data_IF_524469640937
#
_entry.id   IF_524469640937
#
_cell.length_a   1.000
_cell.length_b   1.000
_cell.length_c   1.000
_cell.angle_alpha   90.00
_cell.angle_beta   90.00
_cell.angle_gamma   90.00
#
_symmetry.space_group_name_H-M   'P 1'
#
loop_
_entity.id
_entity.type
_entity.pdbx_description
1 polymer ?
#
# COMPACT_ATOMS: atom_id res chain seq x y z
N UNK A 1 -66.89 -48.96 20.23
CA UNK A 1 -66.53 -48.92 18.90
C UNK A 1 -66.01 -48.21 18.18
N UNK A 2 -64.05 -48.56 18.36
CA UNK A 2 -63.82 -47.83 18.09
C UNK A 2 -62.51 -48.54 16.83
N UNK A 3 -63.15 -47.26 15.57
CA UNK A 3 -62.55 -47.31 14.35
C UNK A 3 -60.93 -47.33 14.91
N UNK A 4 -59.87 -48.56 14.69
CA UNK A 4 -59.14 -48.27 14.16
C UNK A 4 -58.19 -48.17 12.89
N UNK A 5 -58.46 -47.21 12.71
CA UNK A 5 -57.60 -46.64 11.45
C UNK A 5 -56.02 -47.31 10.95
N UNK A 6 -56.33 -48.46 9.88
CA UNK A 6 -55.84 -48.80 9.27
C UNK A 6 -54.84 -47.90 8.41
N UNK A 7 -53.32 -47.78 8.99
CA UNK A 7 -52.19 -47.22 8.51
C UNK A 7 -52.12 -47.62 6.89
N UNK A 8 -52.46 -47.00 6.06
CA UNK A 8 -51.83 -47.77 4.68
C UNK A 8 -50.67 -47.40 4.64
N UNK A 9 -49.80 -48.65 4.07
CA UNK A 9 -48.21 -49.06 3.80
C UNK A 9 -47.91 -47.74 2.82
N UNK A 10 -49.05 -47.61 1.96
CA UNK A 10 -48.36 -46.71 0.65
C UNK A 10 -48.51 -45.96 0.73
N UNK A 11 -49.34 -45.03 1.64
CA UNK A 11 -49.56 -43.43 1.81
C UNK A 11 -48.13 -43.14 3.15
N UNK A 12 -47.71 -44.31 3.73
CA UNK A 12 -46.44 -44.02 4.76
C UNK A 12 -45.19 -44.15 3.80
N UNK A 13 -45.11 -44.90 3.09
CA UNK A 13 -44.35 -44.84 2.32
C UNK A 13 -43.51 -43.46 1.11
N UNK A 14 -44.63 -42.76 1.10
CA UNK A 14 -44.79 -41.32 -0.22
C UNK A 14 -44.18 -40.31 0.83
N UNK A 15 -44.94 -40.58 2.41
CA UNK A 15 -44.63 -39.50 3.38
C UNK A 15 -43.08 -39.19 3.79
N UNK A 16 -42.63 -40.63 4.11
CA UNK A 16 -41.56 -41.25 4.75
C UNK A 16 -40.60 -40.67 3.27
N UNK A 17 -40.66 -41.12 1.87
CA UNK A 17 -39.41 -40.42 0.79
C UNK A 17 -39.44 -38.98 0.77
N UNK A 18 -40.98 -38.48 1.17
CA UNK A 18 -40.55 -36.95 0.26
C UNK A 18 -40.26 -36.42 2.27
N UNK A 19 -39.94 -36.99 3.09
CA UNK A 19 -38.82 -36.51 4.15
C UNK A 19 -37.61 -36.68 4.48
N UNK A 20 -37.34 -37.79 3.11
CA UNK A 20 -35.86 -38.28 3.08
C UNK A 20 -35.53 -37.20 1.92
N UNK A 21 -36.28 -36.80 0.83
CA UNK A 21 -35.88 -35.82 -0.10
C UNK A 21 -35.80 -34.43 1.01
N UNK A 22 -36.45 -33.77 1.81
CA UNK A 22 -35.99 -32.64 2.53
C UNK A 22 -35.06 -32.66 3.55
N UNK A 23 -34.09 -33.96 3.43
CA UNK A 23 -33.00 -33.73 4.57
C UNK A 23 -32.09 -33.84 3.45
N UNK A 24 -31.74 -33.94 2.48
CA UNK A 24 -30.76 -33.65 1.24
C UNK A 24 -30.40 -32.64 0.69
N UNK A 25 -31.49 -31.53 1.05
CA UNK A 25 -31.28 -30.04 1.16
C UNK A 25 -30.09 -29.69 2.31
N UNK A 26 -30.01 -29.96 2.87
CA UNK A 26 -29.05 -29.76 4.17
C UNK A 26 -27.74 -29.16 3.78
N UNK A 27 -26.79 -29.32 2.68
CA UNK A 27 -25.83 -28.99 2.26
C UNK A 27 -25.76 -27.85 2.32
N UNK A 28 -25.12 -27.05 3.68
CA UNK A 28 -24.68 -25.44 3.63
C UNK A 28 -24.24 -24.96 2.35
N UNK A 29 -24.56 -23.95 2.44
CA UNK A 29 -23.38 -23.12 1.08
C UNK A 29 -22.46 -22.90 1.50
N UNK A 30 -21.52 -23.76 1.67
CA UNK A 30 -19.97 -22.82 2.28
C UNK A 30 -20.02 -21.35 1.32
N UNK A 31 -19.73 -20.28 1.83
CA UNK A 31 -19.09 -19.48 1.32
C UNK A 31 -18.08 -18.93 1.38
N UNK A 32 -17.34 -19.08 0.32
CA UNK A 32 -15.85 -19.40 0.40
C UNK A 32 -15.38 -18.23 0.67
N UNK A 33 -14.14 -18.43 1.98
CA UNK A 33 -13.82 -17.06 2.53
C UNK A 33 -12.69 -16.30 1.30
N UNK A 34 -13.22 -15.19 1.29
CA UNK A 34 -12.79 -14.31 0.18
C UNK A 34 -11.75 -13.88 0.84
N UNK A 35 -10.32 -13.90 0.66
CA UNK A 35 -9.30 -13.07 1.26
C UNK A 35 -9.83 -12.08 0.61
N UNK A 36 -9.10 -10.41 1.11
CA UNK A 36 -8.50 -9.53 0.71
C UNK A 36 -7.29 -9.58 -0.18
N UNK A 37 -6.76 -8.89 -1.11
CA UNK A 37 -5.30 -8.44 -1.98
C UNK A 37 -5.38 -7.19 -2.04
N UNK A 38 -3.94 -6.49 -1.97
CA UNK A 38 -4.07 -5.45 -2.18
C UNK A 38 -2.81 -5.32 -2.90
N UNK A 39 -3.12 -4.16 -4.10
CA UNK A 39 -1.64 -3.86 -5.14
C UNK A 39 -1.81 -2.30 -4.99
N UNK A 40 -0.45 -2.02 -4.23
CA UNK A 40 -0.02 -0.23 -4.68
C UNK A 40 -1.23 0.32 -3.85
N UNK A 41 -1.52 -0.16 -2.13
CA UNK A 41 -2.36 0.37 -1.80
C UNK A 41 -3.80 0.43 -2.57
N UNK A 42 -4.01 -0.42 -3.52
CA UNK A 42 -5.40 -0.50 -4.16
C UNK A 42 -6.24 -2.17 -3.93
N UNK A 43 -6.80 -2.17 -3.90
CA UNK A 43 -7.86 -3.51 -3.32
C UNK A 43 -7.97 -3.88 -4.93
N UNK A 44 -7.66 -5.05 -5.32
CA UNK A 44 -7.78 -6.34 -6.22
C UNK A 44 -8.38 -7.09 -6.30
N UNK A 45 -9.36 -7.29 -7.33
CA UNK A 45 -10.17 -8.99 -7.34
C UNK A 45 -9.44 -9.63 -8.15
N UNK A 46 -8.40 -9.99 -7.07
CA UNK A 46 -7.78 -11.26 -7.48
C UNK A 46 -8.08 -12.68 -6.32
N UNK A 47 -8.30 -13.19 -6.92
CA UNK A 47 -8.79 -14.94 -6.40
C UNK A 47 -7.62 -15.27 -5.44
N UNK A 48 -7.63 -15.26 -4.14
CA UNK A 48 -6.22 -15.85 -3.32
C UNK A 48 -6.98 -17.15 -2.49
N UNK A 49 -6.09 -18.42 -2.53
CA UNK A 49 -6.71 -19.25 -2.02
C UNK A 49 -5.53 -19.75 -0.79
N UNK A 50 -6.04 -20.22 0.17
CA UNK A 50 -4.94 -20.93 1.17
C UNK A 50 -5.16 -22.31 0.68
N UNK A 51 -3.69 -22.62 1.07
CA UNK A 51 -3.31 -24.25 0.43
C UNK A 51 -1.96 -24.35 1.45
N UNK A 52 -2.30 -25.39 2.63
CA UNK A 52 -1.19 -25.62 3.66
C UNK A 52 -0.81 -24.37 4.10
N UNK A 53 -2.02 -23.24 4.60
CA UNK A 53 -1.57 -22.27 5.08
C UNK A 53 -0.37 -21.08 4.28
N UNK A 54 -0.87 -21.76 2.87
CA UNK A 54 0.09 -20.57 2.29
C UNK A 54 -1.38 -19.87 1.09
N UNK A 55 -1.14 -18.65 1.19
CA UNK A 55 -1.38 -17.80 -0.02
C UNK A 55 -1.21 -18.44 -1.19
N UNK A 56 -2.18 -18.29 -2.13
CA UNK A 56 -1.74 -19.29 -3.60
C UNK A 56 -2.47 -18.16 -4.22
N UNK A 57 -2.37 -17.27 -5.61
CA UNK A 57 -2.41 -16.28 -6.58
C UNK A 57 -2.55 -17.11 -8.08
N UNK A 58 -3.47 -16.32 -8.87
CA UNK A 58 -3.25 -16.98 -10.27
C UNK A 58 -1.79 -16.16 -10.89
N UNK A 59 -1.11 -16.82 -10.94
CA UNK A 59 -0.26 -16.63 -11.88
C UNK A 59 -0.08 -15.15 -12.60
N UNK A 60 -0.48 -15.57 -13.85
CA UNK A 60 -1.24 -14.60 -14.31
C UNK A 60 -2.04 -12.72 -14.12
N UNK A 61 -2.38 -13.15 -13.18
CA UNK A 61 -3.21 -11.89 -12.68
C UNK A 61 -2.51 -10.97 -12.02
N UNK A 62 -1.06 -11.53 -11.18
CA UNK A 62 0.23 -10.96 -10.65
C UNK A 62 0.74 -10.23 -11.62
N UNK A 63 1.65 -11.01 -12.36
CA UNK A 63 2.15 -11.07 -13.54
C UNK A 63 1.56 -9.75 -14.31
N UNK A 64 0.33 -9.44 -14.30
CA UNK A 64 0.06 -8.69 -15.46
C UNK A 64 -0.18 -7.21 -14.09
N UNK A 65 -0.17 -7.33 -13.28
CA UNK A 65 -0.40 -5.87 -12.07
C UNK A 65 1.20 -5.45 -12.44
N UNK A 66 2.53 -6.03 -12.31
CA UNK A 66 3.65 -5.81 -13.11
C UNK A 66 4.25 -5.19 -14.08
N UNK A 67 2.98 -5.25 -15.30
CA UNK A 67 2.69 -5.02 -17.03
C UNK A 67 3.71 -6.42 -17.73
N UNK A 68 3.91 -7.50 -17.09
CA UNK A 68 4.30 -8.18 -17.54
C UNK A 68 3.70 -9.54 -18.07
N UNK A 69 3.49 -10.31 -18.85
CA UNK A 69 2.65 -11.61 -19.63
C UNK A 69 3.59 -12.97 -19.08
N UNK A 70 2.41 -14.15 -18.89
CA UNK A 70 3.07 -15.57 -18.42
C UNK A 70 2.29 -16.12 -20.04
N UNK A 71 3.61 -16.89 -20.30
CA UNK A 71 3.22 -17.96 -21.46
C UNK A 71 3.13 -19.53 -20.87
N UNK A 72 2.60 -20.56 -21.54
CA UNK A 72 3.06 -21.94 -20.73
C UNK A 72 3.23 -22.86 -21.87
N UNK A 73 4.10 -23.51 -22.19
CA UNK A 73 4.90 -24.38 -23.01
C UNK A 73 4.21 -25.61 -22.38
N UNK A 74 3.03 -26.37 -22.90
CA UNK A 74 2.63 -27.95 -22.56
C UNK A 74 3.71 -29.02 -22.99
N UNK A 75 4.50 -28.73 -24.02
CA UNK A 75 5.70 -29.89 -24.27
C UNK A 75 6.37 -30.01 -23.30
N UNK A 76 7.61 -28.90 -23.13
CA UNK A 76 8.18 -28.74 -21.38
C UNK A 76 7.61 -28.56 -20.29
N UNK A 77 6.34 -28.66 -20.31
CA UNK A 77 6.10 -28.19 -18.51
C UNK A 77 5.91 -26.87 -18.42
N UNK A 78 6.44 -25.63 -19.18
CA UNK A 78 7.53 -25.01 -18.33
C UNK A 78 6.22 -23.41 -18.82
N UNK A 79 6.14 -22.97 -17.55
CA UNK A 79 5.40 -21.71 -17.35
C UNK A 79 6.52 -20.33 -17.90
N UNK A 80 6.59 -19.53 -18.54
CA UNK A 80 7.73 -18.54 -18.75
C UNK A 80 6.80 -17.14 -18.71
N UNK A 81 7.52 -16.43 -18.09
CA UNK A 81 6.99 -15.20 -17.51
C UNK A 81 8.10 -13.93 -17.81
N UNK A 82 7.53 -13.53 -18.67
CA UNK A 82 7.97 -12.16 -19.44
C UNK A 82 7.63 -11.19 -18.86
N UNK A 83 8.69 -10.08 -18.24
CA UNK A 83 8.33 -8.47 -17.33
C UNK A 83 8.47 -7.61 -18.57
N UNK A 84 7.33 -6.84 -19.15
CA UNK A 84 7.85 -5.64 -19.79
C UNK A 84 8.56 -4.65 -18.74
N UNK A 85 9.32 -4.85 -18.67
CA UNK A 85 9.99 -3.84 -17.44
C UNK A 85 10.45 -2.95 -17.94
N UNK A 86 9.61 -1.96 -18.85
CA UNK A 86 9.71 -0.75 -18.85
C UNK A 86 8.93 0.31 -18.13
N UNK A 87 8.24 -0.47 -16.86
CA UNK A 87 8.24 -0.34 -15.59
C UNK A 87 9.25 -0.31 -15.27
N UNK A 88 9.74 1.20 -15.26
CA UNK A 88 11.18 0.69 -14.11
C UNK A 88 11.86 -0.12 -13.66
N UNK A 89 12.71 -0.55 -13.14
CA UNK A 89 13.33 -1.13 -12.03
C UNK A 89 12.76 -0.41 -10.63
N UNK A 90 12.71 -1.08 -9.40
CA UNK A 90 13.31 -0.22 -8.26
C UNK A 90 14.42 0.79 -9.22
N UNK A 91 14.94 1.56 -9.78
CA UNK A 91 15.28 2.63 -9.45
C UNK A 91 14.82 3.67 -8.31
N UNK A 92 15.55 3.53 -7.18
CA UNK A 92 15.37 4.34 -6.35
C UNK A 92 14.71 5.76 -7.08
N UNK A 93 13.02 5.66 -6.16
CA UNK A 93 12.09 7.09 -6.37
C UNK A 93 12.95 7.71 -7.15
N UNK A 94 12.73 9.19 -7.82
CA UNK A 94 13.09 9.98 -8.40
C UNK A 94 13.17 10.76 -7.42
N UNK A 95 14.24 11.37 -6.84
CA UNK A 95 14.47 11.81 -5.34
C UNK A 95 14.45 13.43 -5.36
N UNK A 96 14.03 13.45 -6.74
CA UNK A 96 13.84 14.98 -7.39
C UNK A 96 13.03 14.88 -7.73
N UNK A 97 11.97 16.60 -7.18
CA UNK A 97 10.56 16.43 -8.11
C UNK A 97 10.22 17.86 -8.03
N UNK A 98 9.90 18.30 -9.73
CA UNK A 98 9.61 19.74 -10.06
C UNK A 98 8.60 19.59 -10.58
N UNK A 99 7.53 20.92 -9.75
CA UNK A 99 6.45 21.09 -9.89
C UNK A 99 6.38 22.66 -10.07
N UNK A 100 5.96 23.39 -11.33
CA UNK A 100 5.62 24.65 -11.24
C UNK A 100 6.49 25.79 -10.78
N UNK A 101 7.95 25.43 -11.04
CA UNK A 101 9.21 25.81 -11.25
C UNK A 101 9.70 25.28 -9.43
N UNK A 102 9.09 24.70 -9.01
CA UNK A 102 9.29 24.35 -7.44
C UNK A 102 10.34 22.84 -7.48
N UNK A 103 11.24 23.09 -7.36
CA UNK A 103 12.28 21.78 -7.02
C UNK A 103 11.95 21.31 -5.41
N UNK A 104 11.56 20.16 -5.07
CA UNK A 104 12.09 19.23 -3.83
C UNK A 104 13.03 17.99 -4.17
N UNK A 105 14.14 18.13 -3.68
CA UNK A 105 15.24 16.97 -3.07
C UNK A 105 14.71 16.39 -2.12
N UNK A 106 14.90 14.86 -1.65
CA UNK A 106 14.67 14.37 -0.47
C UNK A 106 16.27 13.59 -0.88
N UNK A 107 17.28 14.19 0.03
CA UNK A 107 18.65 14.16 -0.03
C UNK A 107 19.04 12.99 0.53
N UNK A 108 18.68 12.42 1.73
CA UNK A 108 18.82 10.99 2.60
C UNK A 108 17.66 11.12 3.80
N UNK A 109 17.68 9.84 3.82
CA UNK A 109 16.75 9.53 5.82
C UNK A 109 17.11 9.05 6.28
N UNK A 110 17.41 9.00 7.69
CA UNK A 110 18.07 8.90 8.61
C UNK A 110 17.07 7.90 9.63
N UNK A 111 17.38 6.81 10.21
CA UNK A 111 16.66 6.45 11.17
C UNK A 111 17.46 6.72 12.67
N UNK A 112 17.42 7.70 13.40
CA UNK A 112 17.96 7.04 14.81
C UNK A 112 17.17 6.48 15.72
N UNK A 113 17.70 6.28 17.26
CA UNK A 113 17.00 5.67 17.99
C UNK A 113 15.60 6.26 18.59
N UNK A 114 15.68 8.20 18.34
CA UNK A 114 14.47 8.56 19.07
C UNK A 114 13.42 9.38 17.78
N UNK A 115 13.90 9.45 16.59
CA UNK A 115 13.60 10.04 15.72
C UNK A 115 13.78 9.46 13.94
N UNK A 116 13.10 9.45 13.18
CA UNK A 116 12.82 9.48 11.57
C UNK A 116 13.28 11.05 11.24
N UNK A 117 14.49 10.94 10.34
CA UNK A 117 14.90 12.11 10.23
C UNK A 117 14.86 12.29 8.54
N UNK A 118 14.04 12.95 7.75
CA UNK A 118 14.33 12.99 6.35
C UNK A 118 14.93 14.21 5.96
N UNK A 119 15.89 14.33 5.68
CA UNK A 119 16.82 15.71 4.27
C UNK A 119 15.92 15.94 3.26
N UNK A 120 16.50 17.30 3.65
CA UNK A 120 15.71 17.53 1.93
C UNK A 120 16.12 18.62 1.47
N UNK A 121 15.88 18.94 0.14
CA UNK A 121 16.35 20.87 -0.41
C UNK A 121 14.85 21.07 -0.97
N UNK A 122 14.87 22.00 -1.17
CA UNK A 122 13.78 23.09 -1.74
C UNK A 122 14.88 23.79 -2.91
N UNK A 123 14.68 24.52 -3.87
CA UNK A 123 14.88 25.42 -5.44
C UNK A 123 13.79 25.70 -5.59
N UNK A 124 13.91 27.41 -5.58
CA UNK A 124 13.43 27.67 -6.51
C UNK A 124 13.37 28.29 -7.60
N UNK A 125 13.00 27.88 -8.83
CA UNK A 125 13.20 28.13 -9.80
C UNK A 125 12.04 28.80 -10.65
N UNK A 126 11.25 29.49 -9.80
CA UNK A 126 9.71 30.23 -10.54
C UNK A 126 9.92 31.15 -10.35
N UNK A 127 9.12 32.14 -10.37
CA UNK A 127 9.18 33.87 -10.71
C UNK A 127 8.73 34.14 -9.49
N UNK A 128 8.05 33.73 -8.68
CA UNK A 128 7.35 33.74 -7.21
C UNK A 128 7.95 33.45 -6.07
N UNK A 129 7.88 34.25 -5.01
CA UNK A 129 8.61 33.70 -3.73
C UNK A 129 7.59 32.63 -3.33
N UNK A 130 8.47 31.14 -2.63
CA UNK A 130 7.27 30.07 -2.32
C UNK A 130 7.07 29.69 -1.20
N UNK A 131 6.18 29.15 -0.79
CA UNK A 131 5.96 28.39 0.77
C UNK A 131 6.61 27.35 0.93
N UNK A 132 7.38 26.61 1.67
CA UNK A 132 8.39 25.27 2.02
C UNK A 132 7.49 25.10 3.28
N UNK A 133 6.18 25.14 4.23
CA UNK A 133 6.11 25.00 5.10
C UNK A 133 5.65 23.41 5.48
N UNK A 134 6.22 22.68 6.01
CA UNK A 134 6.19 21.52 6.17
C UNK A 134 4.86 20.79 7.15
N UNK A 135 4.07 21.25 7.61
CA UNK A 135 3.00 21.03 8.36
C UNK A 135 1.95 19.75 7.61
N UNK A 136 2.42 20.10 6.74
CA UNK A 136 0.75 18.82 5.90
C UNK A 136 2.15 17.67 5.42
N UNK A 137 2.95 17.07 6.02
CA UNK A 137 4.33 16.38 5.95
C UNK A 137 3.79 14.97 6.44
N UNK A 138 4.16 13.93 5.63
CA UNK A 138 3.34 12.47 5.73
C UNK A 138 4.42 11.27 5.45
N UNK A 139 4.58 10.59 6.09
CA UNK A 139 5.26 9.01 6.17
C UNK A 139 4.48 8.09 6.21
N UNK A 140 4.54 7.06 5.20
CA UNK A 140 3.94 6.28 5.15
C UNK A 140 4.77 4.97 4.99
N UNK A 141 4.49 4.03 5.64
CA UNK A 141 5.48 2.42 5.80
C UNK A 141 4.46 1.76 6.70
N UNK A 142 4.43 0.31 6.22
CA UNK A 142 3.82 -0.55 6.93
C UNK A 142 2.31 -0.36 7.16
N UNK A 143 1.91 0.16 6.06
CA UNK A 143 0.04 0.35 6.20
C UNK A 143 -0.17 1.64 7.60
N UNK A 144 1.16 1.93 7.91
CA UNK A 144 0.62 3.00 8.99
C UNK A 144 0.91 4.61 8.35
N UNK A 145 0.27 5.73 8.93
CA UNK A 145 0.68 6.62 8.70
C UNK A 145 0.94 7.32 9.83
N UNK A 146 2.26 8.01 9.47
CA UNK A 146 2.80 9.17 10.33
C UNK A 146 3.01 10.35 9.95
N UNK A 147 2.38 11.24 10.47
CA UNK A 147 1.82 13.33 10.55
C UNK A 147 3.01 13.73 11.02
N UNK A 148 3.26 15.27 10.50
CA UNK A 148 4.01 15.80 11.16
C UNK A 148 3.52 16.41 12.76
N UNK A 149 4.66 16.84 13.65
CA UNK A 149 4.03 16.98 14.61
C UNK A 149 4.84 18.41 14.91
N UNK A 150 4.36 19.58 15.50
CA UNK A 150 4.86 20.40 15.31
C UNK A 150 5.87 20.44 16.61
N UNK A 151 5.92 20.36 17.81
CA UNK A 151 6.29 20.41 19.08
C UNK A 151 7.53 19.41 19.11
N UNK A 152 7.35 18.26 18.37
CA UNK A 152 8.29 17.42 17.75
C UNK A 152 9.17 17.93 16.83
N UNK A 153 9.27 18.39 16.19
CA UNK A 153 9.96 19.55 15.08
C UNK A 153 10.87 20.44 15.94
N UNK A 154 10.37 21.40 16.68
CA UNK A 154 10.39 22.56 17.18
C UNK A 154 11.49 21.95 17.70
N UNK A 155 11.37 21.79 18.90
CA UNK A 155 12.28 21.59 20.00
C UNK A 155 13.82 20.64 19.35
N UNK A 156 13.39 19.92 18.04
CA UNK A 156 14.64 19.01 17.50
C UNK A 156 15.06 20.13 16.74
N UNK A 157 15.17 20.81 15.81
CA UNK A 157 15.33 21.77 14.68
C UNK A 157 16.49 23.00 16.34
N UNK A 158 16.06 23.53 17.05
CA UNK A 158 16.74 24.18 17.87
C UNK A 158 17.56 23.58 18.58
N UNK A 159 17.41 22.22 18.95
CA UNK A 159 18.37 21.65 19.84
C UNK A 159 19.66 20.78 19.04
N UNK A 160 19.25 20.62 17.94
CA UNK A 160 20.24 19.53 17.10
C UNK A 160 20.85 19.83 16.08
N UNK A 161 20.95 21.31 15.86
CA UNK A 161 21.85 22.08 14.93
C UNK A 161 21.77 21.37 13.34
N UNK A 162 20.96 21.90 13.03
CA UNK A 162 20.41 21.02 11.45
C UNK A 162 19.49 21.84 10.96
N UNK A 163 19.59 21.68 9.23
CA UNK A 163 19.33 22.90 8.57
C UNK A 163 17.83 22.55 8.67
N UNK A 164 17.15 23.96 8.68
CA UNK A 164 15.56 24.66 8.69
C UNK A 164 15.78 25.41 7.78
N UNK A 165 14.49 25.03 6.87
CA UNK A 165 14.17 26.49 5.44
C UNK A 165 13.37 27.42 6.43
N UNK A 166 13.29 28.78 5.92
CA UNK A 166 12.51 30.13 5.87
C UNK A 166 11.27 28.72 5.35
N UNK A 167 9.93 29.47 6.30
CA UNK A 167 9.06 29.25 5.74
C UNK A 167 8.57 29.69 4.11
N UNK A 168 9.30 30.34 3.79
CA UNK A 168 9.10 31.52 2.29
C UNK A 168 10.60 31.46 2.01
N UNK A 169 10.78 31.21 0.82
CA UNK A 169 12.06 31.46 -0.13
C UNK A 169 11.56 32.33 -1.10
N UNK A 170 12.50 32.98 -1.80
CA UNK A 170 12.88 34.07 -3.10
C UNK A 170 13.26 33.08 -4.48
N UNK A 171 12.63 33.61 -5.46
CA UNK A 171 13.31 33.13 -6.61
C UNK A 171 15.08 33.09 -6.88
N UNK A 172 15.11 32.03 -7.54
CA UNK A 172 16.37 31.51 -7.07
C UNK A 172 17.38 30.92 -5.72
N UNK A 173 16.43 30.94 -4.91
CA UNK A 173 17.03 30.52 -3.89
C UNK A 173 16.66 28.55 -3.55
N UNK A 174 18.31 28.14 -2.89
CA UNK A 174 18.16 26.85 -2.69
C UNK A 174 18.57 26.74 -1.20
N UNK A 175 17.19 25.75 -0.56
CA UNK A 175 17.40 25.75 1.18
C UNK A 175 17.28 24.57 1.74
N UNK A 176 17.87 24.15 2.23
CA UNK A 176 18.16 22.51 2.67
C UNK A 176 16.91 22.68 4.17
N UNK A 177 16.56 21.53 4.65
CA UNK A 177 15.60 21.40 5.57
C UNK A 177 15.58 20.08 6.38
N UNK A 178 15.53 19.73 7.80
CA UNK A 178 14.86 18.40 7.95
C UNK A 178 13.49 18.37 8.45
N UNK A 179 13.12 17.42 8.11
CA UNK A 179 11.56 16.98 8.98
C UNK A 179 12.33 16.07 9.90
N UNK A 180 11.56 15.85 11.20
CA UNK A 180 11.33 14.85 12.38
C UNK A 180 10.29 14.31 12.26
N UNK A 181 10.38 12.98 11.97
CA UNK A 181 9.18 11.97 12.52
C UNK A 181 9.45 11.24 13.84
N UNK A 182 8.51 10.83 14.17
CA UNK A 182 8.55 9.37 15.26
C UNK A 182 9.48 8.57 14.74
N UNK A 183 9.83 7.38 15.25
CA UNK A 183 10.69 6.43 15.13
C UNK A 183 10.04 5.28 13.86
N UNK A 184 10.14 4.87 12.68
CA UNK A 184 9.41 4.59 11.99
C UNK A 184 10.62 2.69 11.87
N UNK A 185 9.78 1.76 12.28
CA UNK A 185 10.72 0.73 11.81
C UNK A 185 10.47 -0.01 10.44
N UNK A 186 11.05 0.22 9.48
CA UNK A 186 10.87 0.04 8.41
C UNK A 186 12.34 0.18 7.14
N UNK A 187 12.58 -0.74 6.22
CA UNK A 187 13.73 -0.28 5.37
C UNK A 187 13.63 0.44 4.69
N UNK A 188 11.93 0.98 3.90
CA UNK A 188 11.54 1.85 3.28
C UNK A 188 10.24 2.75 3.67
N UNK A 189 10.28 3.62 3.09
CA UNK A 189 9.37 4.66 3.59
C UNK A 189 8.28 5.42 2.20
N UNK A 190 6.81 5.60 2.13
CA UNK A 190 6.75 7.16 1.05
C UNK A 190 6.42 7.90 1.81
N UNK A 191 7.00 8.92 1.08
CA UNK A 191 6.96 10.80 1.89
C UNK A 191 5.86 11.62 1.18
N UNK A 192 5.01 11.68 1.41
CA UNK A 192 4.29 13.07 0.87
C UNK A 192 4.69 14.16 1.22
N UNK A 193 5.20 15.28 0.85
CA UNK A 193 5.01 16.63 1.47
C UNK A 193 4.33 17.76 0.63
N UNK A 194 4.25 18.79 1.03
CA UNK A 194 3.37 19.73 0.62
C UNK A 194 4.46 21.00 0.22
N UNK A 195 5.02 21.58 -0.58
CA UNK A 195 5.47 22.59 -1.01
C UNK A 195 4.72 23.53 -1.92
N UNK A 196 4.76 25.14 -1.59
CA UNK A 196 3.93 25.87 -2.39
C UNK A 196 2.48 25.49 -2.81
N UNK A 197 1.88 25.10 -2.13
CA UNK A 197 0.61 24.31 -2.47
C UNK A 197 0.12 22.99 -3.03
N UNK A 198 1.57 22.36 -3.73
CA UNK A 198 1.46 21.27 -4.57
C UNK A 198 1.92 20.32 -3.43
N UNK A 199 1.43 18.98 -3.76
CA UNK A 199 1.43 17.87 -3.38
C UNK A 199 2.80 16.98 -3.61
N UNK A 200 3.79 16.81 -3.61
CA UNK A 200 4.95 15.84 -3.85
C UNK A 200 5.01 14.82 -2.88
N UNK A 201 5.10 13.60 -4.01
CA UNK A 201 5.15 12.15 -3.08
C UNK A 201 6.10 11.42 -3.84
N UNK A 202 7.29 10.59 -2.29
CA UNK A 202 8.03 10.33 -3.21
C UNK A 202 8.01 8.24 -2.45
N UNK A 203 8.36 7.81 -3.54
CA UNK A 203 7.74 5.94 -3.04
C UNK A 203 9.50 5.34 -3.04
N UNK A 204 8.79 4.56 -1.73
CA UNK A 204 10.24 3.59 -1.81
C UNK A 204 11.47 4.24 -1.44
N UNK A 205 11.68 5.25 -0.65
CA UNK A 205 12.48 5.68 -0.23
C UNK A 205 13.48 5.03 1.14
N UNK A 206 14.69 4.63 0.60
CA UNK A 206 15.06 3.99 1.81
C UNK A 206 15.91 4.59 2.79
N UNK A 207 15.50 3.78 4.15
CA UNK A 207 15.80 4.43 5.36
C UNK A 207 17.96 4.20 5.43
N UNK A 208 18.78 4.81 5.85
CA UNK A 208 19.60 4.49 6.47
C UNK A 208 19.48 4.12 7.91
N UNK A 209 20.17 3.48 8.57
CA UNK A 209 19.89 2.94 10.00
C UNK A 209 21.63 2.98 10.60
#
# INVERSE_FOLDING_TARGET
MVKKGGFNLKKSTVILSVFILLFTFSMGAYAATKYNFTFDGNKKSIDVQLINNKAYVPLNEVTELFGGKVTYDSKSKTYAVTSNSSKTPTTQSELSKTINGVTVNIDKVIQDSDSLKVYLTYINNSNDKINTSVSLSRIVANGKQYSYKHDFNFDRWYKKDVPHADSYIEPGVTAENVIFFEPVNADSINIALTANWEDYKFNNVKITK
#
